data_IF_665808166989
#
_entry.id   IF_665808166989
#
_cell.length_a   1.000
_cell.length_b   1.000
_cell.length_c   1.000
_cell.angle_alpha   90.00
_cell.angle_beta   90.00
_cell.angle_gamma   90.00
#
_symmetry.space_group_name_H-M   'P 1'
#
loop_
_entity.id
_entity.type
_entity.pdbx_description
1 polymer ?
#
# COMPACT_ATOMS: atom_id res chain seq x y z
N UNK A 1 3.67 -17.29 7.71
CA UNK A 1 4.27 -17.17 6.15
C UNK A 1 5.26 -16.03 6.31
N UNK A 2 6.40 -15.74 5.87
CA UNK A 2 7.02 -14.01 6.17
C UNK A 2 6.57 -13.04 5.50
N UNK A 3 6.34 -13.20 4.08
CA UNK A 3 5.94 -12.60 3.25
C UNK A 3 4.26 -12.06 3.50
N UNK A 4 3.77 -12.53 3.52
CA UNK A 4 2.32 -11.82 4.16
C UNK A 4 2.23 -11.06 5.54
N UNK A 5 3.20 -11.14 6.36
CA UNK A 5 3.01 -10.51 7.54
C UNK A 5 3.16 -8.95 7.66
N UNK A 6 4.04 -8.63 6.95
CA UNK A 6 4.16 -6.98 6.78
C UNK A 6 2.99 -6.40 6.10
N UNK A 7 2.17 -6.97 4.67
CA UNK A 7 1.13 -6.70 4.05
C UNK A 7 0.05 -6.25 5.14
N UNK A 8 -0.10 -7.41 5.99
CA UNK A 8 -1.14 -7.06 6.52
C UNK A 8 -0.77 -6.61 7.84
N UNK A 9 0.27 -6.29 8.36
CA UNK A 9 0.24 -5.24 9.47
C UNK A 9 0.24 -3.68 8.37
N UNK A 10 0.61 -3.89 7.30
CA UNK A 10 0.01 -2.52 6.59
C UNK A 10 -2.21 -1.89 6.74
N UNK A 11 -1.93 -3.19 6.05
CA UNK A 11 -3.46 -2.87 6.07
C UNK A 11 -4.53 -2.79 7.50
N UNK A 12 -3.76 -3.55 8.45
CA UNK A 12 -4.70 -3.23 9.76
C UNK A 12 -4.40 -1.86 10.20
N UNK A 13 -2.70 -1.45 10.03
CA UNK A 13 -2.65 0.03 10.13
C UNK A 13 -3.94 1.11 9.26
N UNK A 14 -3.94 1.14 8.13
CA UNK A 14 -4.88 1.62 7.07
C UNK A 14 -6.38 1.65 7.60
N UNK A 15 -6.74 0.61 8.37
CA UNK A 15 -8.32 0.03 8.48
C UNK A 15 -8.35 0.92 9.88
N UNK A 16 -7.58 1.06 10.74
CA UNK A 16 -7.79 0.95 12.46
C UNK A 16 -6.69 2.42 12.56
N UNK A 17 -5.70 2.52 11.84
CA UNK A 17 -5.44 4.38 12.06
C UNK A 17 -5.05 4.99 10.67
N UNK A 18 -5.79 5.26 9.98
CA UNK A 18 -5.58 5.72 8.29
C UNK A 18 -4.92 7.06 8.96
N UNK A 19 -4.84 8.03 10.17
CA UNK A 19 -3.97 9.10 10.00
C UNK A 19 -2.90 9.01 10.49
N UNK A 20 -2.54 7.72 10.88
CA UNK A 20 -1.39 7.22 11.09
C UNK A 20 -0.24 6.62 9.70
N UNK A 21 -1.01 6.69 9.09
CA UNK A 21 -0.73 5.79 7.62
C UNK A 21 -0.81 7.14 6.24
N UNK A 22 0.28 7.62 6.27
CA UNK A 22 0.61 9.20 4.97
C UNK A 22 -0.04 8.38 3.79
N UNK A 23 -0.74 10.02 3.16
CA UNK A 23 -1.58 9.51 2.10
C UNK A 23 -0.83 9.21 0.75
N UNK A 24 0.35 8.81 0.71
CA UNK A 24 2.16 8.14 -0.12
C UNK A 24 1.61 6.99 -0.47
N UNK A 25 1.03 5.92 0.69
CA UNK A 25 0.75 4.80 0.94
C UNK A 25 -0.46 4.25 0.25
N UNK A 26 -1.54 5.03 -0.08
CA UNK A 26 -2.18 4.99 -0.69
C UNK A 26 -2.27 4.47 -2.30
N UNK A 27 -1.15 4.95 -3.51
CA UNK A 27 -0.51 4.94 -4.73
C UNK A 27 0.39 3.76 -4.62
N UNK A 28 0.93 2.90 -3.36
CA UNK A 28 1.85 1.82 -3.28
C UNK A 28 1.03 0.71 -3.60
N UNK A 29 -0.27 0.39 -3.00
CA UNK A 29 -0.78 -0.61 -2.86
C UNK A 29 -1.30 -1.60 -3.96
N UNK A 30 -1.79 -0.95 -5.22
CA UNK A 30 -2.44 -1.97 -6.07
C UNK A 30 -1.69 -2.80 -6.45
N UNK A 31 -0.07 -2.71 -6.68
CA UNK A 31 0.96 -2.76 -7.18
C UNK A 31 1.92 -3.80 -6.68
N UNK A 32 1.74 -3.59 -5.27
CA UNK A 32 2.65 -4.35 -3.83
C UNK A 32 2.43 -5.75 -3.43
N UNK A 33 0.96 -6.51 -3.78
CA UNK A 33 0.51 -7.42 -3.03
C UNK A 33 -0.08 -8.47 -3.94
N UNK A 34 0.64 -9.62 -3.28
CA UNK A 34 0.38 -10.51 -4.26
C UNK A 34 -0.48 -11.91 -4.18
N UNK A 35 -1.28 -11.32 -3.03
CA UNK A 35 -2.10 -12.06 -2.37
C UNK A 35 -3.73 -11.92 -2.80
N UNK A 36 -4.50 -12.23 -3.65
CA UNK A 36 -5.62 -11.99 -4.15
C UNK A 36 -6.48 -11.01 -3.15
N UNK A 37 -6.36 -11.42 -1.67
CA UNK A 37 -7.58 -11.49 -0.25
C UNK A 37 -7.49 -9.72 -0.41
N UNK A 38 -5.98 -9.53 -0.04
CA UNK A 38 -5.29 -8.50 0.29
C UNK A 38 -5.33 -7.57 -0.33
N UNK A 39 -5.14 -8.12 -1.60
CA UNK A 39 -5.48 -6.73 -2.87
C UNK A 39 -6.87 -5.86 -3.13
N UNK A 40 -7.77 -7.42 -2.72
CA UNK A 40 -9.05 -6.90 -2.95
C UNK A 40 -9.69 -6.05 -1.52
N UNK A 41 -8.60 -6.36 -0.10
CA UNK A 41 -9.11 -4.99 0.57
C UNK A 41 -8.39 -4.14 0.33
N UNK A 42 -7.38 -3.53 -0.25
CA UNK A 42 -6.72 -2.65 -0.45
C UNK A 42 -7.29 -1.99 -1.84
N UNK A 43 -7.84 -2.65 -2.84
CA UNK A 43 -8.56 -1.78 -3.71
C UNK A 43 -10.11 -1.05 -2.81
N UNK A 44 -10.65 -2.08 -1.70
CA UNK A 44 -11.66 -1.25 -1.33
C UNK A 44 -11.35 -0.07 -0.66
N UNK A 45 -10.12 -0.16 0.25
CA UNK A 45 -10.05 1.06 0.81
C UNK A 45 -9.35 2.30 0.02
N UNK A 46 -8.98 1.78 -1.70
CA UNK A 46 -8.79 3.14 -2.39
C UNK A 46 -10.11 3.40 -3.28
N UNK A 47 -11.09 2.51 -3.25
CA UNK A 47 -12.77 2.90 -3.66
C UNK A 47 -13.04 3.64 -2.27
N UNK A 48 -12.87 3.57 -1.38
CA UNK A 48 -13.59 4.66 -0.36
C UNK A 48 -12.79 5.42 -0.30
N UNK A 49 -11.77 5.74 -1.39
CA UNK A 49 -11.01 7.48 -1.06
C UNK A 49 -9.79 7.03 -1.06
N UNK A 50 -9.06 6.47 -0.11
CA UNK A 50 -7.62 6.07 0.43
C UNK A 50 -7.60 6.74 1.82
N UNK A 51 -6.24 6.32 2.45
CA UNK A 51 -6.54 6.88 4.08
C UNK A 51 -5.99 8.23 3.79
N UNK A 52 -5.60 8.63 3.01
CA UNK A 52 -5.79 10.67 2.58
C UNK A 52 -6.91 11.29 2.67
N UNK A 53 -7.83 10.71 2.19
CA UNK A 53 -9.50 11.11 2.91
C UNK A 53 -10.11 11.23 4.52
N UNK A 54 -9.33 10.72 5.38
CA UNK A 54 -9.46 10.89 6.48
C UNK A 54 -9.01 11.49 7.43
N UNK A 55 -7.95 12.66 7.03
CA UNK A 55 -7.47 13.59 7.32
C UNK A 55 -8.16 15.18 7.15
N UNK A 56 -9.03 14.53 5.88
CA UNK A 56 -9.92 15.95 5.33
C UNK A 56 -10.97 16.40 5.94
N UNK A 57 -11.40 15.60 7.09
CA UNK A 57 -13.04 15.30 7.39
C UNK A 57 -13.07 16.13 8.71
N UNK A 58 -12.32 17.16 8.91
CA UNK A 58 -12.30 18.33 10.28
C UNK A 58 -13.35 18.65 10.48
N UNK A 59 -14.68 17.73 11.03
CA UNK A 59 -16.21 17.96 11.26
C UNK A 59 -16.16 17.72 12.55
N UNK A 60 -15.53 18.49 13.52
CA UNK A 60 -15.71 17.90 15.34
C UNK A 60 -17.28 17.23 15.85
N UNK A 61 -17.53 16.41 15.23
CA UNK A 61 -18.11 15.07 16.01
C UNK A 61 -18.62 13.39 16.02
N UNK A 62 -18.08 12.97 14.91
CA UNK A 62 -18.06 11.94 15.65
C UNK A 62 -16.34 10.80 15.53
N UNK A 63 -16.24 10.03 15.31
CA UNK A 63 -14.85 9.18 15.35
C UNK A 63 -14.79 8.65 14.21
N UNK A 64 -13.71 9.51 13.82
CA UNK A 64 -13.41 9.08 12.15
C UNK A 64 -13.00 7.93 11.72
N UNK A 65 -12.70 6.92 12.69
CA UNK A 65 -12.31 5.38 12.69
C UNK A 65 -13.43 4.38 12.21
N UNK A 66 -14.91 5.20 12.60
CA UNK A 66 -16.23 4.01 12.40
C UNK A 66 -16.51 4.33 11.08
N UNK A 67 -17.12 5.65 10.64
CA UNK A 67 -17.52 6.14 9.13
C UNK A 67 -16.56 5.20 8.17
N UNK A 68 -15.12 5.41 8.40
CA UNK A 68 -14.05 5.15 7.53
C UNK A 68 -14.36 3.52 7.42
N UNK A 69 -14.51 3.10 8.27
CA UNK A 69 -14.66 1.23 8.16
C UNK A 69 -15.68 0.61 7.63
N UNK A 70 -17.03 1.25 7.68
CA UNK A 70 -18.38 1.63 6.55
C UNK A 70 -18.27 1.97 5.57
N UNK A 71 -17.40 2.64 5.32
CA UNK A 71 -16.97 3.02 3.95
C UNK A 71 -16.22 2.25 2.73
N UNK A 72 -15.27 1.71 4.10
CA UNK A 72 -14.44 0.78 3.41
C UNK A 72 -15.18 -0.84 3.12
N UNK A 73 -16.00 -0.79 3.60
CA UNK A 73 -16.93 -2.26 3.83
C UNK A 73 -17.43 -2.01 3.11
N UNK A 74 -18.75 -0.88 2.80
CA UNK A 74 -19.48 -0.34 1.85
C UNK A 74 -18.85 -0.78 -0.28
N UNK A 75 -17.38 -0.10 -0.01
CA UNK A 75 -16.95 0.05 -1.23
C UNK A 75 -16.76 -1.51 -2.35
N UNK A 76 -16.94 -2.79 -1.56
CA UNK A 76 -16.64 -4.29 -2.02
C UNK A 76 -17.85 -4.87 -2.18
N UNK A 77 -18.32 -5.80 -2.81
CA UNK A 77 -19.86 -6.51 -3.03
C UNK A 77 -19.71 -7.87 -2.24
N UNK A 78 -17.60 -8.33 -2.49
CA UNK A 78 -17.39 -9.58 -1.73
C UNK A 78 -17.02 -10.19 -0.37
N UNK A 79 -18.38 -11.02 0.06
CA UNK A 79 -18.09 -11.30 1.16
C UNK A 79 -17.02 -11.85 1.88
N UNK A 80 -15.80 -12.67 1.15
CA UNK A 80 -14.81 -12.98 2.19
C UNK A 80 -14.38 -11.44 1.99
N UNK A 81 -13.82 -10.45 1.25
CA UNK A 81 -13.04 -9.57 1.39
C UNK A 81 -13.96 -8.66 2.70
N UNK A 82 -15.24 -8.64 2.76
CA UNK A 82 -15.94 -7.93 3.82
C UNK A 82 -15.32 -8.54 5.30
N UNK A 83 -15.45 -9.80 5.47
CA UNK A 83 -14.71 -10.95 6.63
C UNK A 83 -13.62 -10.22 6.77
N UNK A 84 -12.93 -10.68 5.84
CA UNK A 84 -10.76 -9.74 6.42
C UNK A 84 -10.98 -8.58 6.52
N UNK A 85 -11.68 -7.91 5.96
CA UNK A 85 -11.75 -6.18 6.59
C UNK A 85 -12.28 -6.10 8.10
N UNK A 86 -13.44 -6.75 8.32
CA UNK A 86 -13.38 -7.44 9.89
C UNK A 86 -12.73 -7.55 10.28
N UNK A 87 -12.04 -8.62 10.56
CA UNK A 87 -10.77 -9.23 11.22
C UNK A 87 -9.43 -8.32 11.47
N UNK A 88 -9.18 -7.53 10.42
CA UNK A 88 -7.96 -6.78 10.38
C UNK A 88 -8.26 -5.67 10.93
N UNK A 89 -9.97 -5.10 10.60
CA UNK A 89 -10.19 -3.61 11.97
C UNK A 89 -10.33 -4.09 13.32
N UNK A 90 -9.89 -5.59 13.99
CA UNK A 90 -10.27 -5.92 15.59
C UNK A 90 -8.45 -6.24 15.76
N UNK A 91 -7.78 -7.13 15.01
CA UNK A 91 -6.43 -7.75 15.64
C UNK A 91 -5.52 -6.58 15.67
N UNK A 92 -4.97 -6.51 16.81
CA UNK A 92 -3.94 -5.92 17.52
C UNK A 92 -3.08 -5.87 16.37
N UNK A 93 -2.23 -4.46 16.56
CA UNK A 93 -1.30 -4.33 15.29
C UNK A 93 -0.14 -4.91 16.66
N UNK A 94 1.33 -5.63 16.07
CA UNK A 94 2.28 -6.05 16.25
C UNK A 94 3.59 -5.39 17.15
N UNK A 95 2.62 -3.71 17.60
CA UNK A 95 3.48 -3.26 18.80
C UNK A 95 2.32 -2.79 20.01
N UNK A 96 3.37 -2.22 20.94
CA UNK A 96 2.49 -1.58 21.80
C UNK A 96 1.78 -0.23 21.83
N UNK A 97 0.78 0.15 22.17
CA UNK A 97 0.13 1.35 21.55
C UNK A 97 0.77 2.08 21.78
N UNK A 98 1.94 2.78 23.21
CA UNK A 98 2.68 3.45 23.38
C UNK A 98 3.69 3.55 21.90
N UNK A 99 4.53 3.08 21.18
CA UNK A 99 4.76 2.49 20.33
C UNK A 99 4.31 2.44 18.58
N UNK A 100 2.67 2.54 18.53
CA UNK A 100 2.17 2.89 17.64
C UNK A 100 2.27 3.81 16.25
N UNK A 101 2.99 4.92 16.35
CA UNK A 101 2.92 6.15 15.56
C UNK A 101 4.20 5.65 14.97
N UNK A 102 5.37 5.84 15.70
CA UNK A 102 6.71 4.59 15.20
C UNK A 102 6.64 3.43 14.57
N UNK A 103 5.26 2.78 15.28
CA UNK A 103 5.30 1.41 14.09
C UNK A 103 4.51 1.67 13.11
N UNK A 104 3.85 2.75 12.96
CA UNK A 104 2.99 2.62 11.92
C UNK A 104 4.22 3.25 10.48
N UNK A 105 5.37 4.15 10.66
CA UNK A 105 6.03 4.60 10.02
C UNK A 105 6.91 3.54 9.36
N UNK A 106 7.72 3.05 10.09
CA UNK A 106 7.92 1.51 9.91
C UNK A 106 7.85 0.74 9.23
N UNK A 107 6.25 0.50 9.08
CA UNK A 107 5.82 -0.36 8.42
C UNK A 107 5.34 -0.05 7.02
N UNK A 108 5.22 1.37 7.13
CA UNK A 108 5.23 2.45 5.87
C UNK A 108 6.25 2.10 4.69
N UNK A 109 7.10 2.26 5.58
CA UNK A 109 8.69 2.52 4.83
C UNK A 109 9.12 1.38 4.37
N UNK A 110 9.08 0.47 5.05
CA UNK A 110 9.27 -1.03 4.69
C UNK A 110 9.00 -1.45 3.26
N UNK A 111 7.27 -1.03 3.43
CA UNK A 111 6.73 -1.23 2.15
C UNK A 111 7.15 -0.58 1.06
N UNK A 112 7.55 0.93 1.04
CA UNK A 112 8.27 1.52 0.28
C UNK A 112 9.35 0.88 -0.50
N UNK A 113 10.71 0.54 0.52
CA UNK A 113 11.37 -0.37 0.45
C UNK A 113 11.20 -1.65 -0.87
N UNK A 114 10.22 -2.04 -0.17
CA UNK A 114 9.82 -3.28 -1.11
C UNK A 114 9.57 -3.02 -2.71
N UNK A 115 8.89 -1.99 -3.09
CA UNK A 115 8.20 -1.86 -3.82
C UNK A 115 9.28 -1.37 -4.89
N UNK A 116 10.05 -0.02 -4.34
CA UNK A 116 11.08 0.62 -5.05
C UNK A 116 12.05 -0.46 -5.20
N UNK A 117 12.22 -1.82 -4.10
CA UNK A 117 12.96 -2.36 -5.11
C UNK A 117 12.20 -3.65 -6.10
N UNK A 118 11.42 -3.94 -6.36
CA UNK A 118 10.84 -4.46 -7.06
C UNK A 118 10.76 -3.76 -8.68
N UNK A 119 10.59 -2.49 -8.59
CA UNK A 119 10.59 -1.86 -9.75
C UNK A 119 11.89 -1.62 -10.36
N UNK A 120 12.55 -1.51 -9.61
CA UNK A 120 14.40 -1.77 -10.01
C UNK A 120 14.76 -3.00 -10.23
N UNK A 121 14.12 -4.17 -9.85
CA UNK A 121 14.32 -5.50 -10.62
C UNK A 121 13.71 -5.03 -12.06
N UNK A 122 12.15 -5.00 -12.10
CA UNK A 122 11.25 -5.07 -13.43
C UNK A 122 12.41 -4.32 -14.25
N UNK A 123 12.68 -3.09 -13.79
CA UNK A 123 13.50 -2.46 -15.06
C UNK A 123 14.84 -2.68 -14.91
N UNK A 124 15.71 -3.42 -14.23
CA UNK A 124 16.81 -4.29 -14.55
C UNK A 124 16.82 -5.53 -15.44
N UNK A 125 15.39 -6.49 -15.46
CA UNK A 125 14.55 -7.68 -16.26
C UNK A 125 14.47 -7.12 -17.49
N UNK A 126 13.83 -5.67 -17.52
CA UNK A 126 13.78 -4.87 -19.21
C UNK A 126 15.02 -4.53 -19.53
N UNK A 127 16.00 -4.11 -19.05
CA UNK A 127 17.60 -3.94 -19.13
C UNK A 127 18.00 -4.97 -19.82
N UNK A 128 18.57 -6.26 -19.37
CA UNK A 128 18.61 -7.30 -19.12
C UNK A 128 18.09 -7.42 -20.61
N UNK A 129 16.97 -7.68 -21.23
CA UNK A 129 16.36 -8.12 -22.02
C UNK A 129 16.38 -6.99 -23.26
N UNK A 130 16.65 -5.94 -23.04
CA UNK A 130 17.12 -5.33 -24.10
C UNK A 130 18.67 -5.30 -24.49
N UNK A 131 19.36 -6.88 -25.79
CA UNK A 131 20.52 -6.78 -25.51
C UNK A 131 21.24 -5.42 -26.14
N UNK A 132 21.98 -5.60 -25.54
CA UNK A 132 23.48 -4.30 -25.93
C UNK A 132 24.32 -4.71 -27.29
N UNK A 133 23.56 -5.72 -27.93
CA UNK A 133 24.37 -6.32 -28.76
C UNK A 133 24.33 -6.26 -30.64
N UNK A 134 23.07 -5.61 -30.94
CA UNK A 134 23.07 -4.67 -32.18
C UNK A 134 23.27 -3.19 -32.26
N UNK A 135 24.11 -3.28 -32.81
CA UNK A 135 24.44 -1.68 -33.00
C UNK A 135 23.57 -0.94 -33.60
N UNK A 136 23.53 0.51 -33.21
CA UNK A 136 23.09 1.73 -33.87
C UNK A 136 21.91 2.32 -33.51
N UNK A 137 21.58 3.48 -33.10
CA UNK A 137 20.50 4.59 -33.01
C UNK A 137 19.81 3.97 -31.39
N UNK A 138 20.06 3.18 -30.24
CA UNK A 138 19.54 2.83 -29.35
C UNK A 138 20.29 3.48 -28.24
N UNK A 139 21.87 3.98 -28.30
CA UNK A 139 22.27 4.38 -27.47
C UNK A 139 21.64 6.06 -26.23
N UNK A 140 20.75 6.34 -27.10
CA UNK A 140 20.32 7.55 -26.48
C UNK A 140 19.18 7.67 -25.57
N UNK A 141 18.28 6.68 -26.14
CA UNK A 141 17.50 5.65 -25.32
C UNK A 141 17.75 5.74 -23.75
N UNK A 142 18.57 5.09 -24.30
CA UNK A 142 19.41 4.39 -23.21
C UNK A 142 19.89 5.36 -21.59
N UNK A 143 20.66 6.33 -22.60
CA UNK A 143 21.02 7.06 -21.61
C UNK A 143 19.77 8.28 -20.66
N UNK A 144 18.72 8.73 -21.99
CA UNK A 144 17.44 9.18 -21.44
C UNK A 144 16.60 8.51 -20.22
N UNK A 145 17.01 7.44 -20.03
CA UNK A 145 15.95 6.81 -18.96
C UNK A 145 16.79 7.00 -17.67
N UNK A 146 18.04 6.81 -17.78
CA UNK A 146 19.20 7.45 -16.78
C UNK A 146 18.93 8.49 -16.12
N UNK A 147 18.52 9.59 -17.13
CA UNK A 147 18.31 11.15 -16.51
C UNK A 147 17.25 12.09 -16.00
N UNK A 148 16.05 10.84 -15.68
CA UNK A 148 14.99 11.69 -15.62
C UNK A 148 14.70 10.85 -13.98
N UNK A 149 16.23 10.57 -13.06
CA UNK A 149 16.19 10.19 -12.04
C UNK A 149 16.97 11.26 -11.40
#
# INVERSE_FOLDING_TARGET
DGYLQPVREVLKLMLQEPQLVGADADGLLTDSFEHPTYMAVAEAVQKAGGVGSVGASGDGGHAPGADWLDAVTAATGDVMCRAVISELAVEEPRCEADRLPFYADAVVARMEERWVGAEIAELKARMQRMRPDRGGAEKKEYNATFADL
#
